data_IF_511879001158
#
_entry.id   IF_511879001158
#
_cell.length_a   1.000
_cell.length_b   1.000
_cell.length_c   1.000
_cell.angle_alpha   90.00
_cell.angle_beta   90.00
_cell.angle_gamma   90.00
#
_symmetry.space_group_name_H-M   'P 1'
#
loop_
_entity.id
_entity.type
_entity.pdbx_description
1 polymer ?
#
# COMPACT_ATOMS: atom_id res chain seq x y z
N UNK A 1 15.27 13.26 -14.37
CA UNK A 1 14.41 12.48 -13.34
C UNK A 1 14.93 11.69 -12.13
N UNK A 2 13.99 12.90 -11.23
CA UNK A 2 14.76 12.23 -9.79
C UNK A 2 15.03 10.46 -9.51
N UNK A 3 15.82 9.99 -9.33
CA UNK A 3 15.72 8.73 -8.92
C UNK A 3 15.40 8.40 -7.99
N UNK A 4 14.60 6.70 -7.87
CA UNK A 4 14.10 6.13 -6.33
C UNK A 4 15.74 5.91 -5.05
N UNK A 5 16.79 5.82 -6.19
CA UNK A 5 17.43 6.03 -4.66
C UNK A 5 18.17 7.52 -4.37
N UNK A 6 18.07 8.45 -4.84
CA UNK A 6 18.03 9.83 -4.73
C UNK A 6 17.04 9.92 -3.27
N UNK A 7 15.86 10.23 -4.02
CA UNK A 7 14.35 10.21 -3.37
C UNK A 7 14.73 9.18 -1.70
N UNK A 8 15.44 8.02 -2.30
CA UNK A 8 15.52 7.41 -0.45
C UNK A 8 16.49 7.62 0.72
N UNK A 9 17.49 8.67 -0.25
CA UNK A 9 18.57 9.06 0.35
C UNK A 9 18.50 10.72 1.07
N UNK A 10 17.35 11.16 0.71
CA UNK A 10 16.59 12.30 1.20
C UNK A 10 15.60 12.34 1.87
N UNK A 11 15.22 11.19 2.19
CA UNK A 11 13.54 10.81 3.00
C UNK A 11 13.60 11.03 4.64
N UNK A 12 14.51 10.32 5.18
CA UNK A 12 14.41 10.67 6.23
C UNK A 12 16.26 10.33 6.72
N UNK A 13 16.62 10.57 8.55
CA UNK A 13 17.70 10.95 9.23
C UNK A 13 18.35 9.51 9.35
N UNK A 14 17.14 8.23 8.26
CA UNK A 14 18.44 7.01 8.99
C UNK A 14 19.65 7.36 8.14
N UNK A 15 20.91 7.07 9.22
CA UNK A 15 22.18 6.57 8.93
C UNK A 15 22.45 5.85 7.38
N UNK A 16 22.28 4.96 7.66
CA UNK A 16 21.93 3.86 6.22
C UNK A 16 21.65 4.10 5.21
N UNK A 17 20.62 4.87 5.04
CA UNK A 17 20.24 5.85 3.77
C UNK A 17 20.50 7.46 3.24
N UNK A 18 20.51 8.32 4.47
CA UNK A 18 20.71 9.15 4.69
C UNK A 18 22.09 9.54 3.80
N UNK A 19 21.85 10.91 2.84
CA UNK A 19 23.35 11.34 2.28
C UNK A 19 23.73 12.82 3.08
N UNK A 20 22.98 13.26 3.90
CA UNK A 20 23.54 14.49 4.53
C UNK A 20 23.08 15.74 3.20
N UNK A 21 21.86 15.78 2.28
CA UNK A 21 21.26 16.79 1.14
C UNK A 21 19.80 16.23 1.52
N UNK A 22 19.17 17.64 1.19
CA UNK A 22 17.75 17.92 1.00
C UNK A 22 17.65 19.26 0.29
N UNK A 23 16.53 19.19 -0.25
CA UNK A 23 15.89 20.52 -0.69
C UNK A 23 15.69 21.42 0.12
N UNK A 24 15.33 21.41 1.21
CA UNK A 24 15.45 22.42 2.43
C UNK A 24 16.48 21.97 3.08
N UNK A 25 16.82 23.58 3.73
CA UNK A 25 17.59 23.68 5.05
C UNK A 25 17.50 24.90 5.81
N UNK A 26 17.45 24.67 7.38
CA UNK A 26 17.20 25.68 8.11
C UNK A 26 18.45 25.60 8.65
N UNK A 27 19.25 27.11 8.63
CA UNK A 27 19.98 27.43 9.79
C UNK A 27 21.57 26.70 9.05
N UNK A 28 21.66 26.52 7.63
CA UNK A 28 22.49 25.40 6.91
C UNK A 28 22.47 24.15 7.02
N UNK A 29 21.63 23.20 8.12
CA UNK A 29 20.87 22.23 8.20
C UNK A 29 19.84 21.45 7.51
N UNK A 30 20.69 20.33 6.52
CA UNK A 30 19.67 19.99 5.21
C UNK A 30 18.40 19.08 6.28
N UNK A 31 17.21 19.30 5.92
CA UNK A 31 15.91 18.58 6.27
C UNK A 31 15.42 17.44 5.74
N UNK A 32 15.41 16.30 6.22
CA UNK A 32 14.78 15.43 5.43
C UNK A 32 13.37 15.35 5.14
N UNK A 33 12.73 14.94 4.12
CA UNK A 33 11.48 15.06 3.12
C UNK A 33 10.37 14.36 3.94
N UNK A 34 10.63 13.64 5.18
CA UNK A 34 9.69 12.88 6.30
C UNK A 34 9.11 14.18 6.96
N UNK A 35 10.25 15.03 7.25
CA UNK A 35 9.40 16.28 8.16
C UNK A 35 8.88 17.67 7.55
N UNK A 36 8.71 17.16 6.10
CA UNK A 36 8.15 18.31 5.60
C UNK A 36 6.48 18.39 5.82
N UNK A 37 5.86 17.31 6.27
CA UNK A 37 4.78 17.67 7.09
C UNK A 37 4.52 18.35 8.11
N UNK A 38 5.40 18.22 9.10
CA UNK A 38 5.70 18.66 10.49
C UNK A 38 5.55 20.36 10.01
N UNK A 39 6.80 20.44 9.13
CA UNK A 39 7.61 22.12 8.81
C UNK A 39 5.85 22.70 8.16
N UNK A 40 5.43 22.37 7.03
CA UNK A 40 4.42 22.95 6.56
C UNK A 40 3.06 22.82 6.49
N UNK A 41 2.54 21.75 7.06
CA UNK A 41 0.86 21.14 7.79
C UNK A 41 0.57 22.17 8.69
N UNK A 42 1.12 22.82 9.41
CA UNK A 42 0.69 23.80 10.37
C UNK A 42 1.01 25.20 9.96
N UNK A 43 1.94 25.54 9.71
CA UNK A 43 2.62 26.87 9.51
C UNK A 43 1.95 27.37 8.08
N UNK A 44 1.79 26.40 6.86
CA UNK A 44 2.10 26.80 5.64
C UNK A 44 1.06 26.20 4.66
N UNK A 45 -0.21 25.81 5.58
CA UNK A 45 -1.10 24.79 4.72
C UNK A 45 -1.36 25.36 3.17
N UNK A 46 -1.33 26.29 2.31
CA UNK A 46 -1.23 26.41 1.28
C UNK A 46 -0.39 25.90 0.44
N UNK A 47 1.07 25.64 1.24
CA UNK A 47 2.31 25.26 0.16
C UNK A 47 2.09 23.23 0.35
N UNK A 48 1.71 23.16 2.00
CA UNK A 48 1.32 21.75 1.71
C UNK A 48 0.14 21.31 1.14
N UNK A 49 -0.46 21.85 0.66
CA UNK A 49 -1.43 21.35 -0.03
C UNK A 49 -0.78 21.24 -1.86
N UNK A 50 -0.53 21.49 -2.23
CA UNK A 50 0.37 21.80 -3.32
C UNK A 50 1.51 20.67 -3.69
N UNK A 51 2.41 20.73 -2.34
CA UNK A 51 3.52 19.36 -1.98
C UNK A 51 2.97 18.28 -1.33
N UNK A 52 2.14 18.19 -0.99
CA UNK A 52 1.59 16.88 -0.50
C UNK A 52 1.06 15.86 -1.40
N UNK A 53 0.85 16.19 -2.46
CA UNK A 53 0.66 14.49 -3.71
C UNK A 53 1.72 14.24 -3.94
N UNK A 54 3.07 14.64 -4.13
CA UNK A 54 3.96 14.56 -4.08
C UNK A 54 4.80 13.72 -3.13
N UNK A 55 5.01 14.72 -1.84
CA UNK A 55 5.32 14.22 -0.81
C UNK A 55 4.86 12.95 -0.07
N UNK A 56 3.34 12.37 -0.36
CA UNK A 56 2.81 10.93 -0.52
C UNK A 56 3.24 10.15 -1.55
N UNK A 57 3.56 10.71 -2.56
CA UNK A 57 4.03 9.52 -3.98
C UNK A 57 5.58 8.86 -3.35
N UNK A 58 6.48 10.28 -2.73
CA UNK A 58 8.17 9.79 -2.12
C UNK A 58 8.03 8.90 -1.03
N UNK A 59 6.85 8.96 0.24
CA UNK A 59 6.75 8.33 0.86
C UNK A 59 5.89 6.64 0.41
N UNK A 60 5.21 6.55 -0.74
CA UNK A 60 4.83 4.99 -0.92
C UNK A 60 5.94 4.21 -1.81
N UNK A 61 6.75 5.26 -2.38
CA UNK A 61 7.77 3.97 -2.90
C UNK A 61 9.12 4.08 -2.24
N UNK A 62 8.99 5.23 -1.13
CA UNK A 62 10.64 4.90 -0.52
C UNK A 62 9.98 3.51 0.48
N UNK A 63 8.86 3.26 1.44
CA UNK A 63 8.41 2.39 1.81
C UNK A 63 8.40 1.48 1.03
N UNK A 64 7.81 0.54 0.00
CA UNK A 64 8.17 -0.01 -0.87
C UNK A 64 9.34 -0.80 -1.12
N UNK A 65 10.60 0.17 -1.28
CA UNK A 65 11.81 -0.07 -1.93
C UNK A 65 12.16 -0.29 -0.30
N UNK A 66 12.06 -0.13 0.07
CA UNK A 66 12.86 0.02 1.48
C UNK A 66 12.09 -1.89 2.18
N UNK A 67 11.42 -2.11 1.85
CA UNK A 67 11.01 -3.97 2.35
C UNK A 67 10.88 -4.82 0.84
N UNK A 68 11.55 -3.99 0.21
CA UNK A 68 12.09 -5.14 -1.32
C UNK A 68 13.71 -4.94 -1.21
N UNK A 69 14.07 -5.76 -1.53
CA UNK A 69 15.46 -5.49 -2.33
C UNK A 69 15.57 -4.38 -2.46
N UNK A 70 17.06 -3.76 -3.28
CA UNK A 70 16.94 -2.91 -4.71
C UNK A 70 16.70 -3.79 -5.91
N UNK A 71 17.42 -5.21 -5.79
CA UNK A 71 17.16 -5.54 -7.02
C UNK A 71 15.82 -5.97 -7.50
N UNK A 72 15.12 -6.70 -6.29
CA UNK A 72 13.70 -7.33 -6.37
C UNK A 72 12.88 -5.75 -7.13
N UNK A 73 13.18 -4.76 -6.11
CA UNK A 73 12.30 -3.18 -6.77
C UNK A 73 12.88 -3.17 -8.18
N UNK A 74 13.79 -3.20 -8.59
CA UNK A 74 14.20 -2.56 -9.87
C UNK A 74 13.69 -3.85 -11.10
N UNK A 75 13.74 -5.31 -10.27
CA UNK A 75 13.14 -6.44 -11.41
C UNK A 75 11.64 -6.19 -11.90
N UNK A 76 10.50 -5.74 -10.49
CA UNK A 76 9.82 -5.81 -10.89
C UNK A 76 8.82 -4.08 -11.31
N UNK A 77 9.74 -2.94 -10.92
CA UNK A 77 9.32 -2.10 -11.72
C UNK A 77 10.58 -0.74 -12.96
N UNK A 78 10.81 -2.75 -13.90
CA UNK A 78 11.54 -1.72 -15.08
C UNK A 78 10.90 -2.88 -16.09
N UNK A 79 10.98 -1.92 -16.93
CA UNK A 79 10.48 -2.74 -18.20
C UNK A 79 11.86 -2.13 -19.49
N UNK A 80 12.07 -3.37 -20.15
CA UNK A 80 13.11 -3.50 -21.09
C UNK A 80 14.92 -3.00 -20.24
N UNK A 81 14.91 -2.85 -19.27
CA UNK A 81 16.11 -2.50 -18.06
C UNK A 81 16.26 -1.26 -17.62
N UNK A 82 14.75 -0.90 -18.25
CA UNK A 82 15.24 0.53 -17.66
C UNK A 82 13.55 1.12 -16.83
N UNK A 83 13.83 1.81 -15.74
CA UNK A 83 13.29 1.60 -14.47
C UNK A 83 12.05 2.57 -14.65
N UNK A 84 10.79 2.11 -14.63
CA UNK A 84 9.06 3.43 -14.92
C UNK A 84 9.79 4.44 -13.91
N UNK A 85 9.07 5.29 -14.47
CA UNK A 85 8.89 6.86 -13.98
C UNK A 85 8.24 6.74 -12.36
N UNK A 86 8.23 7.62 -11.62
CA UNK A 86 7.82 8.05 -9.91
C UNK A 86 6.11 7.53 -10.11
N UNK A 87 5.43 8.17 -11.43
CA UNK A 87 4.08 7.91 -11.78
C UNK A 87 3.39 6.52 -12.09
N UNK A 88 3.82 5.98 -12.83
CA UNK A 88 3.80 4.62 -13.15
C UNK A 88 3.93 3.66 -11.87
N UNK A 89 5.56 3.60 -11.17
CA UNK A 89 5.77 2.85 -9.81
C UNK A 89 4.52 3.24 -9.10
N UNK A 90 3.91 4.39 -8.78
CA UNK A 90 3.01 4.59 -7.86
C UNK A 90 1.91 3.92 -8.51
N UNK A 91 1.13 3.98 -9.35
CA UNK A 91 0.23 3.59 -10.17
C UNK A 91 0.14 2.28 -9.82
N UNK A 92 1.16 1.61 -10.29
CA UNK A 92 1.62 -0.26 -9.90
C UNK A 92 1.28 -0.76 -8.48
N UNK A 93 1.77 0.06 -8.30
CA UNK A 93 2.04 -0.18 -6.31
C UNK A 93 0.75 -0.17 -5.64
N UNK A 94 -0.51 1.05 -6.47
CA UNK A 94 -1.71 1.18 -6.04
C UNK A 94 -2.58 0.10 -6.80
N UNK A 95 -2.15 -0.28 -7.46
CA UNK A 95 -2.90 -1.36 -8.02
C UNK A 95 -2.93 -2.87 -7.56
N UNK A 96 -1.55 -3.26 -7.20
CA UNK A 96 -1.13 -4.16 -6.51
C UNK A 96 -1.79 -3.71 -5.07
N UNK A 97 -2.07 -3.12 -4.33
CA UNK A 97 -2.45 -3.33 -3.14
C UNK A 97 -4.11 -2.63 -3.62
N UNK A 98 -4.72 -2.42 -4.51
CA UNK A 98 -5.92 -2.93 -4.28
C UNK A 98 -6.54 -3.88 -4.46
N UNK A 99 -5.56 -4.76 -5.52
CA UNK A 99 -5.85 -6.49 -5.56
C UNK A 99 -5.38 -7.49 -4.20
N UNK A 100 -4.91 -7.07 -3.60
CA UNK A 100 -4.35 -7.54 -2.48
C UNK A 100 -5.91 -7.09 -1.39
N UNK A 101 -6.35 -6.07 -1.26
CA UNK A 101 -7.03 -5.38 -0.63
C UNK A 101 -8.29 -6.04 -1.46
N UNK A 102 -9.21 -6.61 -2.37
CA UNK A 102 -9.68 -6.90 -3.56
C UNK A 102 -9.61 -8.83 -2.82
N UNK A 103 -9.00 -9.16 -3.10
CA UNK A 103 -8.65 -10.53 -2.89
C UNK A 103 -9.05 -11.04 -1.10
N UNK A 104 -8.08 -10.22 -0.66
CA UNK A 104 -8.87 -10.21 1.02
C UNK A 104 -10.23 -10.26 1.39
N UNK A 105 -10.53 -8.82 0.73
CA UNK A 105 -12.13 -8.56 1.59
C UNK A 105 -13.14 -9.60 0.71
N UNK A 106 -12.79 -10.15 -0.65
CA UNK A 106 -13.75 -11.64 -1.08
C UNK A 106 -13.37 -12.44 -0.30
N UNK A 107 -11.87 -12.85 0.14
CA UNK A 107 -11.83 -14.28 0.63
C UNK A 107 -12.81 -14.02 2.09
N UNK A 108 -12.68 -12.71 2.79
CA UNK A 108 -13.60 -12.91 3.77
C UNK A 108 -15.11 -12.78 3.98
N UNK A 109 -15.81 -11.90 3.15
CA UNK A 109 -16.90 -12.29 2.21
C UNK A 109 -17.63 -14.01 2.73
N UNK A 110 -16.49 -14.36 1.49
CA UNK A 110 -17.37 -15.68 1.64
C UNK A 110 -16.87 -16.61 2.91
N UNK A 111 -16.00 -16.45 3.90
CA UNK A 111 -15.42 -17.34 4.89
C UNK A 111 -16.04 -16.74 5.73
N UNK A 112 -16.51 -15.42 6.39
CA UNK A 112 -17.34 -15.54 7.55
C UNK A 112 -18.72 -14.37 7.60
N UNK A 113 -19.31 -14.44 6.33
CA UNK A 113 -20.65 -14.07 5.89
C UNK A 113 -21.01 -12.92 6.95
N UNK A 114 -22.15 -13.62 7.84
CA UNK A 114 -22.78 -12.50 9.09
C UNK A 114 -21.74 -11.87 9.99
N UNK A 115 -20.90 -12.96 10.24
CA UNK A 115 -19.48 -12.65 11.15
C UNK A 115 -18.70 -11.08 10.58
N UNK A 116 -18.84 -11.05 9.43
CA UNK A 116 -17.78 -10.02 8.82
C UNK A 116 -18.61 -8.68 8.73
N UNK A 117 -19.80 -8.51 8.74
CA UNK A 117 -20.81 -7.53 8.87
C UNK A 117 -20.28 -6.77 10.43
N UNK A 118 -20.27 -7.86 11.71
CA UNK A 118 -20.14 -7.20 12.80
C UNK A 118 -18.86 -6.35 12.58
N UNK A 119 -17.90 -7.69 12.51
CA UNK A 119 -16.40 -6.99 12.30
C UNK A 119 -16.55 -5.33 11.68
N UNK A 120 -17.03 -4.91 11.05
CA UNK A 120 -16.82 -4.45 9.64
C UNK A 120 -17.62 -2.80 9.97
N UNK A 121 -19.13 -3.20 10.81
CA UNK A 121 -19.90 -1.80 11.18
C UNK A 121 -18.79 -1.00 12.16
N UNK A 122 -19.59 0.16 11.95
CA UNK A 122 -18.90 0.98 12.86
C UNK A 122 -19.95 2.22 12.86
N UNK A 123 -19.71 2.90 14.08
CA UNK A 123 -20.89 4.23 15.10
C UNK A 123 -20.21 5.65 13.74
N UNK A 124 -21.45 5.96 13.18
CA UNK A 124 -21.44 6.86 12.68
C UNK A 124 -22.62 8.27 12.97
N UNK A 125 -22.42 9.08 13.95
CA UNK A 125 -23.12 10.25 14.42
C UNK A 125 -24.29 8.51 15.43
N UNK A 126 -25.79 9.12 15.00
CA UNK A 126 -26.25 8.15 15.59
C UNK A 126 -26.26 6.45 14.92
N UNK A 127 -26.33 6.37 13.94
CA UNK A 127 -26.46 5.43 12.61
C UNK A 127 -25.32 4.25 13.23
N UNK A 128 -25.53 3.36 12.47
CA UNK A 128 -24.59 1.95 12.15
C UNK A 128 -24.18 1.99 10.88
N UNK A 129 -22.67 1.73 10.58
CA UNK A 129 -23.14 1.82 9.07
C UNK A 129 -21.76 0.52 9.06
N UNK A 130 -22.23 -0.04 7.58
CA UNK A 130 -21.08 -1.58 7.51
C UNK A 130 -20.13 -0.88 5.99
N UNK A 131 -18.80 -1.39 6.84
CA UNK A 131 -17.88 -1.23 5.62
C UNK A 131 -18.12 -1.85 4.33
N UNK A 132 -17.96 -1.04 3.10
CA UNK A 132 -18.36 -1.51 1.93
C UNK A 132 -17.41 -2.20 0.57
N UNK A 133 -16.10 -0.97 1.20
CA UNK A 133 -15.32 -1.08 0.10
C UNK A 133 -14.32 -1.78 0.71
N UNK A 134 -13.39 -2.64 -0.27
CA UNK A 134 -12.21 -3.41 -0.26
C UNK A 134 -11.00 -2.94 0.58
N UNK A 135 -10.83 -2.55 0.71
CA UNK A 135 -9.70 -1.12 1.30
C UNK A 135 -10.30 -1.13 2.53
N UNK A 136 -11.62 -0.91 2.95
CA UNK A 136 -11.94 -0.52 4.20
C UNK A 136 -11.98 -2.18 5.06
N UNK A 137 -12.51 -2.69 4.47
CA UNK A 137 -12.87 -4.11 5.32
C UNK A 137 -11.51 -4.56 5.18
N UNK A 138 -10.35 -4.74 4.40
CA UNK A 138 -9.62 -5.59 4.31
C UNK A 138 -8.41 -4.59 5.33
N UNK A 139 -8.36 -3.41 5.66
CA UNK A 139 -7.45 -2.44 6.64
C UNK A 139 -8.37 -2.94 8.33
N UNK A 140 -9.82 -3.19 7.89
CA UNK A 140 -9.99 -3.50 9.22
C UNK A 140 -9.51 -4.98 9.66
N UNK A 141 -9.76 -5.96 8.26
CA UNK A 141 -9.17 -7.42 9.26
C UNK A 141 -7.67 -7.09 9.35
N UNK A 142 -6.75 -6.60 8.93
CA UNK A 142 -5.41 -6.42 9.33
C UNK A 142 -5.02 -5.73 10.49
N UNK A 143 -6.20 -4.83 10.84
CA UNK A 143 -6.38 -3.80 11.97
C UNK A 143 -6.47 -5.42 13.59
N UNK A 144 -7.49 -5.70 13.16
CA UNK A 144 -8.20 -6.95 14.17
C UNK A 144 -7.18 -8.06 14.79
N UNK A 145 -6.32 -8.25 13.37
CA UNK A 145 -5.80 -9.63 13.20
C UNK A 145 -6.60 -10.85 13.03
N UNK A 146 -7.50 -10.70 12.63
CA UNK A 146 -8.57 -11.87 12.34
C UNK A 146 -7.63 -12.47 11.26
N UNK A 147 -7.44 -14.00 11.40
CA UNK A 147 -7.13 -15.20 10.65
C UNK A 147 -8.43 -15.37 10.34
N UNK A 148 -8.01 -15.70 8.62
CA UNK A 148 -9.60 -16.23 7.53
C UNK A 148 -8.68 -17.75 7.49
N UNK A 149 -10.07 -18.60 7.90
CA UNK A 149 -9.90 -20.01 7.41
C UNK A 149 -9.42 -19.87 5.55
N UNK A 150 -8.94 -21.22 5.79
CA UNK A 150 -8.26 -21.33 4.22
C UNK A 150 -9.19 -21.41 3.07
N UNK A 151 -8.98 -21.10 2.09
CA UNK A 151 -10.05 -21.12 1.03
C UNK A 151 -10.68 -22.57 0.99
N UNK A 152 -11.79 -22.70 1.04
CA UNK A 152 -12.39 -23.80 0.83
C UNK A 152 -11.80 -24.41 -0.32
N UNK A 153 -11.78 -25.98 -0.48
CA UNK A 153 -11.13 -26.76 -2.15
C UNK A 153 -12.31 -26.96 -3.04
N UNK A 154 -12.01 -26.33 -4.28
CA UNK A 154 -12.44 -26.52 -5.14
C UNK A 154 -14.00 -27.20 -5.31
N UNK A 155 -14.61 -27.15 -5.25
CA UNK A 155 -15.54 -28.38 -5.25
C UNK A 155 -14.99 -29.84 -6.26
N UNK A 156 -15.41 -31.04 -5.67
CA UNK A 156 -14.80 -32.29 -6.02
C UNK A 156 -15.82 -32.01 -7.38
N UNK A 157 -15.37 -31.77 -8.76
CA UNK A 157 -16.24 -32.34 -9.92
C UNK A 157 -15.74 -34.10 -10.18
N UNK A 158 -17.49 -34.49 -9.68
CA UNK A 158 -17.64 -35.89 -10.03
C UNK A 158 -17.32 -36.31 -11.23
N UNK A 159 -16.37 -37.38 -10.81
CA UNK A 159 -15.55 -38.31 -12.28
C UNK A 159 -16.64 -38.88 -13.11
N UNK A 160 -17.02 -38.13 -14.23
CA UNK A 160 -17.57 -39.12 -14.96
C UNK A 160 -17.43 -40.55 -15.02
N UNK A 161 -18.57 -41.03 -14.81
CA UNK A 161 -19.05 -42.36 -14.69
C UNK A 161 -18.20 -43.20 -15.73
N UNK A 162 -16.87 -44.18 -15.30
CA UNK A 162 -16.87 -45.02 -16.79
C UNK A 162 -17.86 -45.92 -16.72
N UNK A 163 -17.96 -45.94 -18.47
CA UNK A 163 -19.27 -46.72 -18.94
C UNK A 163 -18.41 -48.24 -18.93
N UNK A 164 -18.55 -49.58 -18.33
CA UNK A 164 -18.52 -50.73 -17.59
C UNK A 164 -18.79 -51.57 -19.15
N UNK A 165 -17.78 -52.23 -19.85
CA UNK A 165 -17.63 -52.56 -21.02
C UNK A 165 -18.25 -54.11 -20.79
N UNK A 166 -19.26 -54.21 -21.46
CA UNK A 166 -20.14 -55.58 -21.81
C UNK A 166 -19.23 -56.39 -22.53
#
# INVERSE_FOLDING_TARGET
MEGIEEINARWDDDPNHWRGNSYIRLDEVPVPMFYWREIYANRFPAIWSTIKSQWNKYKMVVEYYRRSSPEAFRARFSVNGTLLGLNDITSRIRAERAEEDHTLASHARKALGDELQVLTTYRKGSNRVTMQSDRAIARKLRESGTVLPPPSPPPSVPLPAVPGNS
#
